data_IF_493961560819
#
_entry.id   IF_493961560819
#
_cell.length_a   1.000
_cell.length_b   1.000
_cell.length_c   1.000
_cell.angle_alpha   90.00
_cell.angle_beta   90.00
_cell.angle_gamma   90.00
#
_symmetry.space_group_name_H-M   'P 1'
#
loop_
_entity.id
_entity.type
_entity.pdbx_description
1 polymer ?
#
# COMPACT_ATOMS: atom_id res chain seq x y z
N UNK A 1 -9.23 -15.76 -0.89
CA UNK A 1 -8.29 -16.27 0.21
C UNK A 1 -8.04 -15.74 1.49
N UNK A 2 -7.68 -15.84 2.79
CA UNK A 2 -7.12 -15.96 4.13
C UNK A 2 -5.76 -15.62 3.99
N UNK A 3 -5.07 -14.62 5.11
CA UNK A 3 -4.13 -13.81 5.18
C UNK A 3 -2.83 -15.27 5.49
N UNK A 4 -3.55 -16.10 6.42
CA UNK A 4 -2.37 -17.46 6.41
C UNK A 4 -2.39 -18.12 5.02
N UNK A 5 -3.49 -18.12 4.65
CA UNK A 5 -2.89 -19.31 3.20
C UNK A 5 -2.00 -18.35 2.23
N UNK A 6 -2.21 -17.29 2.04
CA UNK A 6 -1.19 -16.11 1.09
C UNK A 6 0.33 -16.25 1.26
N UNK A 7 0.45 -16.17 2.82
CA UNK A 7 1.67 -16.39 3.06
C UNK A 7 2.21 -17.86 3.00
N UNK A 8 1.26 -18.81 2.94
CA UNK A 8 2.11 -20.24 3.41
C UNK A 8 2.20 -20.60 2.08
N UNK A 9 1.11 -19.71 0.45
CA UNK A 9 1.39 -20.48 -0.84
C UNK A 9 3.05 -19.00 -1.13
N UNK A 10 3.57 -17.98 -0.49
CA UNK A 10 4.96 -17.82 -0.81
C UNK A 10 5.88 -18.43 -0.03
N UNK A 11 5.43 -18.73 1.06
CA UNK A 11 6.58 -19.75 2.16
C UNK A 11 6.97 -21.01 1.22
N UNK A 12 5.87 -21.94 0.86
CA UNK A 12 5.72 -22.67 -0.05
C UNK A 12 6.73 -22.57 -1.60
N UNK A 13 6.60 -21.60 -1.94
CA UNK A 13 7.52 -21.01 -3.19
C UNK A 13 8.25 -20.50 -3.00
N UNK A 14 9.03 -20.02 -1.85
CA UNK A 14 10.32 -19.80 -1.29
C UNK A 14 11.15 -20.95 -0.89
N UNK A 15 10.64 -22.20 -0.25
CA UNK A 15 11.00 -23.20 -0.17
C UNK A 15 11.58 -24.35 -1.71
N UNK A 16 10.56 -23.62 -2.82
CA UNK A 16 10.87 -24.32 -4.01
C UNK A 16 11.59 -23.67 -5.01
N UNK A 17 12.74 -22.14 -4.28
CA UNK A 17 13.61 -21.33 -4.80
C UNK A 17 12.95 -20.68 -5.97
N UNK A 18 11.17 -20.45 -5.88
CA UNK A 18 10.56 -19.71 -6.94
C UNK A 18 10.88 -17.97 -6.09
N UNK A 19 10.40 -18.22 -5.05
CA UNK A 19 10.71 -16.56 -4.64
C UNK A 19 11.61 -16.08 -3.53
N UNK A 20 12.36 -15.43 -3.24
CA UNK A 20 12.83 -15.14 -2.12
C UNK A 20 11.89 -14.22 -0.96
N UNK A 21 11.87 -14.30 -0.15
CA UNK A 21 11.04 -13.97 1.09
C UNK A 21 12.59 -13.47 2.47
N UNK A 22 11.92 -12.15 2.88
CA UNK A 22 12.61 -11.74 4.21
C UNK A 22 11.10 -11.28 4.80
N UNK A 23 11.14 -12.24 6.24
CA UNK A 23 10.15 -11.37 7.11
C UNK A 23 10.36 -11.69 8.39
N UNK A 24 10.33 -10.55 9.24
CA UNK A 24 10.33 -10.45 10.67
C UNK A 24 9.08 -11.50 11.48
N UNK A 25 9.72 -11.56 12.79
CA UNK A 25 8.58 -11.95 13.59
C UNK A 25 7.20 -10.81 13.59
N UNK A 26 6.32 -11.47 14.48
CA UNK A 26 5.25 -10.16 14.83
C UNK A 26 5.42 -8.61 15.33
N UNK A 27 4.70 -7.91 14.75
CA UNK A 27 4.66 -6.76 15.40
C UNK A 27 3.76 -6.73 17.20
N UNK A 28 4.84 -6.18 17.52
CA UNK A 28 4.17 -5.42 19.38
C UNK A 28 3.45 -4.79 18.95
N UNK A 29 2.61 -4.99 20.03
CA UNK A 29 1.63 -3.93 20.53
C UNK A 29 2.03 -2.55 20.31
N UNK A 30 3.21 -2.25 20.73
CA UNK A 30 3.29 -1.07 20.78
C UNK A 30 3.92 -0.35 19.03
N UNK A 31 4.19 -1.39 18.67
CA UNK A 31 4.50 -1.19 17.03
C UNK A 31 3.32 -0.99 16.41
N UNK A 32 2.49 -1.90 16.83
CA UNK A 32 0.90 -1.48 16.08
C UNK A 32 0.11 0.07 16.12
N UNK A 33 0.56 0.05 17.64
CA UNK A 33 0.21 1.78 17.94
C UNK A 33 0.70 3.07 17.53
N UNK A 34 2.20 2.70 17.22
CA UNK A 34 3.10 3.75 16.84
C UNK A 34 2.33 4.16 14.71
N UNK A 35 2.41 2.58 14.18
CA UNK A 35 1.64 3.13 13.03
C UNK A 35 0.38 3.86 13.19
N UNK A 36 -0.28 3.51 14.35
CA UNK A 36 -1.57 4.35 14.14
C UNK A 36 -1.38 5.78 14.88
N UNK A 37 -0.78 5.72 15.33
CA UNK A 37 -0.30 7.23 15.50
C UNK A 37 0.66 8.32 15.28
N UNK A 38 1.28 7.71 14.90
CA UNK A 38 3.28 8.48 14.46
C UNK A 38 2.80 9.21 13.12
N UNK A 39 1.86 8.95 12.59
CA UNK A 39 1.86 9.44 10.84
C UNK A 39 1.26 10.92 11.05
N UNK A 40 2.54 11.74 10.62
CA UNK A 40 2.26 13.25 10.83
C UNK A 40 2.79 13.73 8.88
N UNK A 41 1.58 13.92 8.47
CA UNK A 41 1.18 14.42 6.94
C UNK A 41 1.72 16.24 7.37
N UNK A 42 2.56 15.91 6.26
CA UNK A 42 2.90 17.95 5.94
C UNK A 42 1.88 18.73 6.32
N UNK A 43 1.08 18.34 6.58
CA UNK A 43 -0.46 19.43 6.82
C UNK A 43 -1.79 18.79 7.55
N UNK A 44 -2.88 19.21 8.53
CA UNK A 44 -3.89 18.52 9.01
C UNK A 44 -3.66 17.47 9.55
N UNK A 45 -4.02 16.44 9.60
CA UNK A 45 -4.51 15.20 10.13
C UNK A 45 -4.91 13.71 9.76
N UNK A 46 -4.24 12.90 9.94
CA UNK A 46 -4.11 11.33 9.54
C UNK A 46 -4.91 11.12 10.45
N UNK A 47 -6.52 10.26 10.37
CA UNK A 47 -6.65 9.25 11.48
C UNK A 47 -7.16 7.66 10.95
N UNK A 48 -6.94 7.28 11.46
CA UNK A 48 -6.88 5.56 10.76
C UNK A 48 -6.57 4.63 12.17
N UNK A 49 -7.27 3.59 11.84
CA UNK A 49 -6.80 2.34 12.48
C UNK A 49 -6.66 0.94 11.57
N UNK A 50 -5.52 0.35 11.90
CA UNK A 50 -5.00 -1.13 10.94
C UNK A 50 -6.71 -1.53 10.86
N UNK A 51 -6.53 -2.03 9.74
CA UNK A 51 -7.96 -2.91 9.13
C UNK A 51 -7.75 -4.34 9.62
N UNK A 52 -8.58 -5.46 9.85
CA UNK A 52 -8.81 -6.48 10.18
C UNK A 52 -7.69 -7.34 9.56
N UNK A 53 -7.66 -7.38 8.09
CA UNK A 53 -6.52 -8.25 7.61
C UNK A 53 -5.78 -7.81 7.98
N UNK A 54 -5.26 -6.47 7.57
CA UNK A 54 -3.80 -6.00 7.84
C UNK A 54 -3.46 -6.34 9.31
N UNK A 55 -4.28 -6.17 10.39
CA UNK A 55 -4.06 -6.70 11.78
C UNK A 55 -3.55 -8.56 12.08
N UNK A 56 -4.34 -8.94 10.97
CA UNK A 56 -4.01 -10.44 10.66
C UNK A 56 -2.98 -10.52 10.19
N UNK A 57 -2.53 -10.14 9.56
CA UNK A 57 -1.14 -9.88 8.79
C UNK A 57 0.43 -9.67 9.54
N UNK A 58 -0.24 -8.96 10.72
CA UNK A 58 0.99 -7.80 11.70
C UNK A 58 0.84 -9.10 12.83
N UNK A 59 0.00 -9.91 13.31
CA UNK A 59 -0.09 -10.73 13.79
C UNK A 59 0.82 -11.80 13.61
N UNK A 60 1.65 -12.15 12.30
CA UNK A 60 2.55 -13.10 12.17
C UNK A 60 3.65 -12.06 11.74
N UNK A 61 3.84 -11.12 11.51
CA UNK A 61 5.02 -10.19 10.30
C UNK A 61 4.99 -8.92 10.90
N UNK A 62 6.03 -7.82 11.18
CA UNK A 62 5.66 -6.68 11.46
C UNK A 62 6.53 -5.99 9.83
N UNK A 63 7.34 -6.62 9.32
CA UNK A 63 7.94 -6.28 8.31
C UNK A 63 7.80 -7.75 7.01
N UNK A 64 7.40 -7.62 5.91
CA UNK A 64 7.55 -8.79 4.77
C UNK A 64 8.03 -8.44 3.42
N UNK A 65 9.07 -8.87 3.22
CA UNK A 65 9.46 -8.44 1.67
C UNK A 65 9.27 -9.79 1.04
N UNK A 66 8.76 -9.87 -0.09
CA UNK A 66 9.01 -11.09 -1.29
C UNK A 66 9.34 -10.41 -2.55
N UNK A 67 10.07 -11.23 -2.92
CA UNK A 67 11.20 -11.27 -4.61
C UNK A 67 11.37 -12.13 -4.96
N UNK A 68 10.70 -11.91 -6.39
CA UNK A 68 10.86 -12.56 -7.91
C UNK A 68 11.77 -11.96 -8.96
N UNK A 69 12.77 -12.41 -9.48
CA UNK A 69 13.98 -11.87 -10.61
C UNK A 69 14.12 -10.32 -9.89
N UNK A 70 13.99 -9.24 -10.60
CA UNK A 70 13.76 -7.70 -10.57
C UNK A 70 12.43 -7.00 -9.73
N UNK A 71 11.91 -8.02 -9.46
CA UNK A 71 10.13 -7.40 -9.33
C UNK A 71 10.55 -8.06 -7.76
N UNK A 72 9.85 -6.81 -6.96
CA UNK A 72 10.07 -6.85 -5.41
C UNK A 72 8.47 -6.31 -4.71
N UNK A 73 7.78 -6.84 -3.53
CA UNK A 73 7.36 -5.78 -2.80
C UNK A 73 7.38 -6.01 -1.20
N UNK A 74 7.65 -4.79 -0.45
CA UNK A 74 7.78 -4.79 0.82
C UNK A 74 6.78 -4.01 1.39
N UNK A 75 5.76 -4.98 2.44
CA UNK A 75 5.64 -4.61 3.84
C UNK A 75 6.35 -3.86 5.03
N UNK A 76 5.80 -2.57 4.73
CA UNK A 76 7.32 -1.62 5.98
C UNK A 76 6.62 -1.74 6.89
N UNK A 77 7.57 -2.24 8.13
CA UNK A 77 7.85 -2.02 9.25
C UNK A 77 7.30 -0.14 10.42
N UNK A 78 6.82 -0.60 11.50
CA UNK A 78 6.42 0.08 12.43
C UNK A 78 7.48 1.18 12.89
N UNK A 79 8.36 1.15 12.26
CA UNK A 79 10.17 2.22 12.38
C UNK A 79 10.30 3.22 10.75
N UNK A 80 9.69 2.31 9.68
CA UNK A 80 9.68 3.14 8.43
C UNK A 80 8.46 3.74 7.34
N UNK A 81 7.09 3.08 8.68
CA UNK A 81 5.63 3.37 8.22
C UNK A 81 5.48 4.93 8.04
N UNK A 82 6.37 5.84 8.76
CA UNK A 82 5.76 7.31 9.12
C UNK A 82 6.95 8.22 7.80
N UNK A 83 7.84 7.53 7.81
CA UNK A 83 9.07 8.04 6.69
C UNK A 83 8.89 7.65 5.41
N UNK A 84 7.84 6.06 5.05
CA UNK A 84 7.25 5.69 3.94
C UNK A 84 6.31 6.63 3.54
N UNK A 85 4.96 7.56 4.87
CA UNK A 85 4.03 8.35 3.99
C UNK A 85 4.14 9.74 4.21
N UNK A 86 5.47 10.42 4.82
CA UNK A 86 5.72 11.56 4.83
C UNK A 86 6.65 11.99 3.38
N UNK A 87 7.18 10.81 3.07
CA UNK A 87 8.17 11.10 1.68
C UNK A 87 7.57 10.94 0.61
N UNK A 88 6.55 9.90 0.53
CA UNK A 88 6.08 9.05 -1.06
C UNK A 88 4.72 9.18 -0.84
N UNK A 89 3.93 9.50 -0.02
CA UNK A 89 2.60 9.19 0.40
C UNK A 89 1.64 10.60 0.49
N UNK A 90 2.33 11.78 1.31
CA UNK A 90 1.91 13.10 1.25
C UNK A 90 2.42 13.88 1.05
N UNK A 91 1.22 14.70 0.43
CA UNK A 91 1.74 15.97 -0.86
C UNK A 91 2.14 16.86 0.72
N UNK A 92 3.11 18.10 0.03
CA UNK A 92 3.20 19.30 1.03
C UNK A 92 2.04 20.13 1.05
N UNK A 93 2.18 21.12 1.99
CA UNK A 93 0.53 22.01 1.77
C UNK A 93 0.86 22.95 0.79
N UNK A 94 -0.53 23.50 0.13
CA UNK A 94 -0.92 23.82 -0.47
C UNK A 94 -0.70 23.73 -2.61
N UNK A 95 0.14 21.90 -2.88
CA UNK A 95 -0.21 21.97 -3.92
C UNK A 95 -1.14 22.20 -4.72
N UNK A 96 -1.06 23.18 -5.89
CA UNK A 96 -2.01 23.69 -6.74
C UNK A 96 -1.47 23.17 -8.37
N UNK A 97 -2.15 22.14 -9.05
CA UNK A 97 -1.74 21.91 -10.30
C UNK A 97 -2.75 22.87 -11.72
N UNK A 98 -3.32 24.30 -11.01
CA UNK A 98 -3.34 25.42 -12.04
C UNK A 98 -4.77 25.78 -11.93
N UNK A 99 -5.59 25.27 -10.87
CA UNK A 99 -7.05 25.48 -10.87
C UNK A 99 -7.50 26.41 -9.74
N UNK A 100 -6.46 26.81 -8.83
CA UNK A 100 -6.72 26.99 -7.85
C UNK A 100 -6.97 26.62 -6.61
N UNK A 101 -7.39 25.38 -6.46
CA UNK A 101 -7.52 24.44 -6.04
C UNK A 101 -6.71 24.01 -4.88
N UNK A 102 -6.96 23.13 -3.52
CA UNK A 102 -5.30 22.88 -3.29
C UNK A 102 -5.61 21.07 -3.31
N UNK A 103 -4.67 20.67 -3.10
CA UNK A 103 -4.80 18.95 -3.24
C UNK A 103 -4.05 18.23 -2.30
N UNK A 104 -4.51 17.02 -1.84
CA UNK A 104 -4.52 16.67 -0.33
C UNK A 104 -4.40 14.51 -0.95
N UNK A 105 -3.02 13.98 0.32
CA UNK A 105 -2.75 12.93 -0.21
C UNK A 105 -3.17 12.35 1.40
N UNK A 106 -3.61 12.84 2.26
CA UNK A 106 -3.79 12.80 3.83
C UNK A 106 -4.66 11.27 3.63
N UNK A 107 -5.39 11.21 2.55
CA UNK A 107 -6.70 10.07 3.14
C UNK A 107 -5.97 8.88 2.84
N UNK A 108 -4.64 8.80 2.22
CA UNK A 108 -3.83 7.49 1.68
C UNK A 108 -3.16 7.21 2.97
N UNK A 109 -2.71 5.89 4.03
CA UNK A 109 -1.73 5.54 4.48
C UNK A 109 -1.07 4.21 3.33
N UNK A 110 -0.06 4.70 2.90
CA UNK A 110 1.13 3.63 2.69
C UNK A 110 1.60 2.80 3.32
N UNK A 111 1.45 1.52 3.03
CA UNK A 111 1.64 0.63 3.87
C UNK A 111 2.68 -0.92 3.34
N UNK A 112 2.86 -0.50 1.99
CA UNK A 112 4.03 -1.28 1.26
C UNK A 112 4.70 -0.59 -0.08
N UNK A 113 5.62 -0.63 0.14
CA UNK A 113 6.43 -0.78 -1.53
C UNK A 113 6.37 -1.65 -2.55
N UNK A 114 5.66 -1.06 -3.31
CA UNK A 114 5.58 -1.86 -4.69
C UNK A 114 6.95 -2.24 -5.86
N UNK A 115 8.50 -1.98 -5.25
CA UNK A 115 9.55 -2.64 -5.57
C UNK A 115 10.39 -2.44 -4.30
N UNK A 116 11.88 -2.34 -4.75
CA UNK A 116 12.81 -2.62 -3.51
C UNK A 116 13.76 -0.93 -3.51
N UNK A 117 13.23 -0.39 -4.80
CA UNK A 117 14.49 0.80 -5.17
C UNK A 117 13.12 2.12 -5.06
N UNK A 118 12.22 1.80 -4.97
CA UNK A 118 11.05 2.96 -6.05
C UNK A 118 10.03 3.53 -5.06
N UNK A 119 9.36 4.29 -5.80
CA UNK A 119 8.66 5.38 -5.82
C UNK A 119 7.12 5.28 -5.90
N UNK A 120 6.65 4.10 -5.97
CA UNK A 120 5.47 3.57 -5.89
C UNK A 120 5.19 2.66 -4.61
N UNK A 121 4.22 2.86 -3.97
CA UNK A 121 3.52 2.55 -2.53
C UNK A 121 2.30 2.68 -2.47
N UNK A 122 1.73 1.43 -2.26
CA UNK A 122 0.53 0.43 -1.64
C UNK A 122 -0.43 0.59 -0.58
N UNK A 123 -1.19 1.71 -1.03
CA UNK A 123 -1.88 2.84 -0.09
C UNK A 123 -3.18 1.96 0.67
N UNK A 124 -3.50 2.63 1.61
CA UNK A 124 -4.95 2.13 2.05
C UNK A 124 -5.89 3.25 1.91
N UNK A 125 -6.61 3.71 1.18
CA UNK A 125 -7.93 5.00 1.55
C UNK A 125 -8.41 4.58 3.40
N UNK A 126 -8.14 5.68 3.53
CA UNK A 126 -8.55 5.31 5.33
C UNK A 126 -9.88 6.01 5.30
N UNK A 127 -10.24 6.81 4.41
CA UNK A 127 -11.69 7.42 4.65
C UNK A 127 -13.15 6.79 4.27
N UNK A 128 -12.71 5.58 3.74
CA UNK A 128 -13.83 4.39 2.91
C UNK A 128 -13.78 2.92 3.39
N UNK A 129 -13.50 3.11 5.22
CA UNK A 129 -13.97 1.75 5.47
C UNK A 129 -15.53 1.09 4.89
N UNK A 130 -15.14 -0.42 4.55
CA UNK A 130 -16.47 -1.18 4.32
C UNK A 130 -17.21 -1.42 5.68
N UNK A 131 -18.08 -2.46 5.58
CA UNK A 131 -18.78 -2.59 7.10
C UNK A 131 -18.20 -3.12 8.22
N UNK A 132 -16.91 -4.10 7.78
CA UNK A 132 -16.21 -5.08 8.04
C UNK A 132 -14.55 -3.80 8.57
N UNK A 133 -14.87 -2.60 8.66
CA UNK A 133 -13.66 -1.90 8.74
C UNK A 133 -12.13 -2.37 8.28
N UNK A 134 -12.77 -2.92 7.03
CA UNK A 134 -11.83 -2.76 5.63
C UNK A 134 -11.30 -1.77 4.76
N UNK A 135 -9.86 -1.15 4.47
CA UNK A 135 -9.95 -0.19 3.91
C UNK A 135 -9.43 -0.77 2.05
N UNK A 136 -9.90 -0.22 0.83
CA UNK A 136 -9.70 -0.35 -0.30
C UNK A 136 -8.22 0.32 -0.50
N UNK A 137 -7.41 -0.90 -1.24
CA UNK A 137 -6.02 -0.48 -1.35
C UNK A 137 -6.35 0.01 -3.02
N UNK A 138 -5.02 1.39 -2.67
CA UNK A 138 -4.71 1.79 -3.98
C UNK A 138 -2.98 1.96 -4.16
N UNK A 139 -2.62 1.86 -4.84
CA UNK A 139 -1.60 2.32 -5.70
C UNK A 139 -1.03 3.72 -5.88
N UNK A 140 -0.43 4.01 -5.63
CA UNK A 140 -0.22 5.51 -5.75
C UNK A 140 1.74 5.56 -6.04
N UNK A 141 2.00 6.46 -6.74
CA UNK A 141 3.73 6.82 -7.54
C UNK A 141 3.38 8.27 -7.29
N UNK A 142 4.65 8.82 -6.63
CA UNK A 142 4.56 10.57 -6.68
C UNK A 142 5.00 11.07 -8.10
N UNK A 143 5.42 10.35 -9.31
CA UNK A 143 5.80 10.68 -10.42
C UNK A 143 4.75 10.82 -11.57
N UNK A 144 3.13 9.93 -10.71
CA UNK A 144 1.94 9.92 -11.47
C UNK A 144 1.57 11.61 -11.42
N UNK A 145 1.71 12.10 -12.39
CA UNK A 145 0.97 13.59 -13.37
C UNK A 145 -0.44 13.61 -12.89
N UNK A 146 -0.93 12.75 -12.42
CA UNK A 146 -2.66 12.33 -12.52
C UNK A 146 -2.68 11.33 -11.18
N UNK A 147 -2.10 11.95 -10.03
CA UNK A 147 -1.55 11.49 -8.62
C UNK A 147 -3.24 10.97 -8.22
N UNK A 148 -3.24 9.76 -7.34
CA UNK A 148 -4.23 9.40 -6.44
C UNK A 148 -4.73 10.90 -5.12
N UNK A 149 -4.97 12.08 -5.71
CA UNK A 149 -5.00 13.17 -4.92
C UNK A 149 -6.48 14.02 -5.01
N UNK A 150 -7.22 14.35 -3.84
CA UNK A 150 -7.94 14.91 -3.42
C UNK A 150 -8.23 16.47 -3.60
N UNK A 151 -9.07 17.08 -3.37
CA UNK A 151 -9.59 18.34 -3.69
C UNK A 151 -9.36 18.76 -1.59
N UNK A 152 -8.65 19.74 -1.01
CA UNK A 152 -9.24 19.96 0.32
C UNK A 152 -9.81 20.20 0.93
N UNK A 153 -10.77 21.24 -0.20
CA UNK A 153 -12.10 21.48 0.48
C UNK A 153 -13.53 20.83 0.28
N UNK A 154 -13.10 20.25 -0.74
CA UNK A 154 -14.40 19.60 -1.73
C UNK A 154 -14.27 18.21 -0.94
N UNK A 155 -13.04 17.64 -1.03
CA UNK A 155 -13.17 15.79 -1.15
C UNK A 155 -13.00 15.09 -2.23
N UNK A 156 -13.72 15.62 -2.98
CA UNK A 156 -14.02 15.31 -4.69
C UNK A 156 -12.31 15.16 -5.43
N UNK A 157 -12.46 13.79 -6.04
CA UNK A 157 -11.03 13.29 -6.85
C UNK A 157 -10.98 14.35 -7.24
N UNK A 158 -9.29 14.77 -7.63
CA UNK A 158 -8.66 15.75 -8.70
C UNK A 158 -9.03 14.71 -9.97
N UNK A 159 -9.12 13.01 -10.00
CA UNK A 159 -9.21 12.57 -11.46
C UNK A 159 -10.28 11.86 -10.74
N UNK A 160 -11.68 11.92 -11.30
CA UNK A 160 -12.35 11.05 -11.00
C UNK A 160 -12.04 9.63 -11.77
N UNK A 161 -11.74 9.22 -12.90
CA UNK A 161 -11.32 8.32 -13.47
C UNK A 161 -10.08 7.37 -12.35
N UNK A 162 -9.62 8.13 -11.42
CA UNK A 162 -8.61 7.57 -10.86
C UNK A 162 -9.33 6.80 -9.47
N UNK A 163 -10.87 7.31 -9.19
CA UNK A 163 -11.49 6.97 -7.90
C UNK A 163 -11.70 5.55 -7.43
N UNK A 164 -11.38 4.33 -8.61
CA UNK A 164 -11.66 3.45 -8.12
C UNK A 164 -10.73 2.39 -7.19
N UNK A 165 -10.79 1.55 -6.64
CA UNK A 165 -9.49 1.15 -6.15
C UNK A 165 -8.82 -0.24 -6.69
N UNK A 166 -7.39 -0.34 -6.20
CA UNK A 166 -7.14 -1.29 -7.06
C UNK A 166 -7.09 -2.42 -6.79
N UNK A 167 -7.52 -2.66 -4.99
CA UNK A 167 -8.33 -3.82 -4.62
C UNK A 167 -8.85 -3.47 -3.54
N UNK A 168 -9.98 -4.40 -3.45
CA UNK A 168 -10.93 -3.89 -2.51
C UNK A 168 -10.62 -4.18 -0.53
N UNK A 169 -9.67 -5.08 -0.59
CA UNK A 169 -9.04 -5.05 1.07
C UNK A 169 -7.46 -5.44 0.92
N UNK A 170 -6.98 -5.26 2.07
CA UNK A 170 -5.68 -6.15 2.54
C UNK A 170 -5.70 -7.50 1.97
N UNK A 171 -6.58 -7.92 2.40
CA UNK A 171 -6.52 -9.30 1.88
C UNK A 171 -6.36 -10.02 0.22
N UNK A 172 -7.50 -8.79 -0.20
CA UNK A 172 -7.44 -9.36 -1.79
C UNK A 172 -5.82 -8.63 -2.32
N UNK A 173 -5.58 -7.78 -2.04
CA UNK A 173 -4.10 -7.44 -2.44
C UNK A 173 -2.92 -8.47 -2.09
N UNK A 174 -3.07 -9.00 -0.68
CA UNK A 174 -1.89 -9.78 -0.93
C UNK A 174 -1.86 -11.26 -1.32
N UNK A 175 -3.63 -11.71 -1.42
CA UNK A 175 -4.05 -12.64 -2.60
C UNK A 175 -3.35 -12.57 -3.77
N UNK A 176 -3.58 -11.32 -4.26
CA UNK A 176 -3.21 -11.19 -5.93
C UNK A 176 -1.87 -11.19 -6.25
N UNK A 177 -0.99 -10.71 -5.24
CA UNK A 177 0.90 -10.36 -4.97
C UNK A 177 1.01 -11.46 -5.29
N UNK A 178 0.18 -12.64 -3.93
CA UNK A 178 0.60 -14.22 -4.13
C UNK A 178 0.80 -14.70 -5.01
N UNK A 179 -0.16 -14.79 -5.43
CA UNK A 179 -0.97 -15.48 -6.94
C UNK A 179 -0.04 -14.93 -7.79
N UNK A 180 0.59 -14.01 -8.23
CA UNK A 180 0.99 -13.08 -8.77
C UNK A 180 2.99 -13.71 -8.70
N UNK A 181 3.44 -13.68 -7.78
CA UNK A 181 4.59 -14.60 -7.50
C UNK A 181 4.59 -15.88 -7.77
N UNK A 182 3.94 -16.45 -7.07
CA UNK A 182 3.94 -17.89 -7.29
C UNK A 182 3.52 -18.51 -8.72
N UNK A 183 3.11 -17.64 -9.58
CA UNK A 183 2.61 -18.09 -10.91
C UNK A 183 3.84 -18.93 -11.82
N UNK A 184 3.66 -19.49 -12.60
CA UNK A 184 4.72 -20.15 -13.07
C UNK A 184 5.19 -19.30 -14.44
N UNK A 185 3.41 -18.59 -14.92
CA UNK A 185 3.56 -17.01 -16.07
C UNK A 185 2.48 -16.02 -14.66
N UNK A 186 3.91 -15.08 -14.53
CA UNK A 186 2.98 -14.08 -13.46
C UNK A 186 2.41 -13.46 -14.59
N UNK A 187 0.99 -12.95 -14.01
CA UNK A 187 0.30 -11.32 -15.16
C UNK A 187 0.98 -10.52 -15.89
N UNK A 188 0.84 -10.56 -16.72
CA UNK A 188 1.59 -9.03 -17.98
C UNK A 188 1.94 -7.70 -17.07
N UNK A 189 1.07 -7.49 -15.67
CA UNK A 189 1.10 -6.30 -15.30
C UNK A 189 2.54 -6.63 -14.17
N UNK A 190 3.10 -8.11 -13.96
CA UNK A 190 3.74 -8.41 -12.56
C UNK A 190 5.11 -7.48 -12.76
N UNK A 191 5.51 -7.08 -14.25
CA UNK A 191 7.00 -6.70 -14.38
C UNK A 191 6.93 -4.82 -14.64
N UNK A 192 5.41 -4.68 -14.05
CA UNK A 192 5.36 -3.08 -14.35
C UNK A 192 5.30 -2.50 -12.90
N UNK A 193 5.00 -3.94 -11.82
CA UNK A 193 4.97 -2.82 -10.46
C UNK A 193 6.16 -2.00 -10.32
N UNK A 194 5.79 -0.57 -9.77
CA UNK A 194 6.55 -0.06 -9.03
C UNK A 194 6.76 1.09 -10.44
N UNK A 195 6.19 0.68 -11.71
CA UNK A 195 6.28 2.24 -12.23
C UNK A 195 5.21 2.67 -12.32
N UNK A 196 5.68 4.31 -12.71
CA UNK A 196 4.47 5.11 -13.30
C UNK A 196 3.27 5.08 -13.76
N UNK A 197 2.13 5.63 -13.58
CA UNK A 197 1.11 5.28 -14.40
C UNK A 197 0.69 3.42 -14.41
N UNK A 198 1.30 2.39 -13.45
CA UNK A 198 0.90 1.32 -13.10
C UNK A 198 -0.57 1.20 -12.65
N UNK A 199 -1.22 0.21 -13.48
CA UNK A 199 -3.24 -0.05 -13.17
C UNK A 199 -3.23 -1.47 -12.86
N UNK A 200 -2.91 -2.55 -11.70
CA UNK A 200 -3.22 -3.68 -11.95
C UNK A 200 -4.44 -4.59 -12.50
N UNK A 201 -5.24 -3.76 -12.38
CA UNK A 201 -7.06 -4.28 -13.40
C UNK A 201 -6.96 -3.57 -14.21
N UNK A 202 -6.41 -2.49 -15.20
CA UNK A 202 -7.03 -2.06 -16.43
C UNK A 202 -6.13 -2.42 -17.51
#
# INVERSE_FOLDING_TARGET
MSIHESLAALRRAAEAGTVVISASGPASTEAVRARETELEPHFGTVKWTAPPSYRAFLAEHDTFACKRWDVATVVVGADAIAELNSDLVHLPERVDRGDGRWLSTNHLVGFALADEDGEGVWCFDVTQPDPNGEYPVYYHHQDDDEGRARYVESGEWEDETRSAPDFPTFAAWLEAMADAFTAPEPPGWFEELGAPGFHPLN
#
